data_IF_394956493751
#
_entry.id   IF_394956493751
#
_cell.length_a   1.000
_cell.length_b   1.000
_cell.length_c   1.000
_cell.angle_alpha   90.00
_cell.angle_beta   90.00
_cell.angle_gamma   90.00
#
_symmetry.space_group_name_H-M   'P 1'
#
loop_
_entity.id
_entity.type
_entity.pdbx_description
1 polymer ?
#
# COMPACT_ATOMS: atom_id res chain seq x y z
N UNK A 1 -0.82 -25.21 16.50
CA UNK A 1 -1.41 -24.22 16.01
C UNK A 1 -1.98 -23.22 17.24
N UNK A 2 -2.66 -23.83 18.34
CA UNK A 2 -2.61 -23.36 19.34
C UNK A 2 -1.71 -22.08 19.89
N UNK A 3 -0.53 -22.21 19.98
CA UNK A 3 0.90 -21.42 20.35
C UNK A 3 0.83 -20.12 19.17
N UNK A 4 0.45 -20.53 17.77
CA UNK A 4 -0.12 -19.27 16.90
C UNK A 4 -1.14 -18.72 17.03
N UNK A 5 -2.25 -19.07 17.44
CA UNK A 5 -3.58 -18.50 17.46
C UNK A 5 -3.29 -17.18 19.16
N UNK A 6 -2.53 -17.99 19.76
CA UNK A 6 -2.23 -17.25 21.09
C UNK A 6 -1.28 -15.83 20.94
N UNK A 7 -0.41 -15.91 20.02
CA UNK A 7 0.49 -15.29 20.01
C UNK A 7 0.05 -14.15 18.60
N UNK A 8 -0.75 -14.62 17.69
CA UNK A 8 -1.00 -13.71 16.89
C UNK A 8 -1.85 -12.10 17.17
N UNK A 9 -2.69 -12.62 17.98
CA UNK A 9 -3.24 -11.17 18.41
C UNK A 9 -1.86 -9.80 19.36
N UNK A 10 -1.18 -10.92 19.82
CA UNK A 10 0.05 -9.84 20.68
C UNK A 10 1.06 -9.82 19.61
N UNK A 11 1.00 -9.89 18.57
CA UNK A 11 2.32 -9.17 17.12
C UNK A 11 1.78 -7.84 17.21
N UNK A 12 0.80 -7.83 16.94
CA UNK A 12 0.28 -6.53 16.38
C UNK A 12 1.21 -5.05 17.75
N UNK A 13 0.81 -5.45 18.93
CA UNK A 13 1.60 -4.92 19.82
C UNK A 13 2.50 -5.18 20.25
N UNK A 14 3.36 -6.18 19.78
CA UNK A 14 4.81 -6.29 19.20
C UNK A 14 5.19 -5.30 18.63
N UNK A 15 4.86 -5.51 17.50
CA UNK A 15 5.41 -4.55 16.21
C UNK A 15 5.23 -3.01 16.57
N UNK A 16 4.01 -2.31 17.46
CA UNK A 16 3.72 -1.43 17.51
C UNK A 16 4.95 -0.97 18.87
N UNK A 17 5.46 -1.53 19.70
CA UNK A 17 6.36 -1.32 20.49
C UNK A 17 7.97 -1.35 19.99
N UNK A 18 8.14 -2.33 19.11
CA UNK A 18 9.42 -2.17 18.47
C UNK A 18 9.50 -1.19 17.35
N UNK A 19 8.50 -0.53 16.52
CA UNK A 19 8.05 0.90 16.01
C UNK A 19 8.96 2.32 17.21
N UNK A 20 7.87 1.96 18.29
CA UNK A 20 8.24 2.51 19.46
C UNK A 20 9.58 3.18 20.15
N UNK A 21 10.40 1.36 20.10
CA UNK A 21 11.34 1.79 20.10
C UNK A 21 12.75 2.79 19.27
N UNK A 22 12.34 1.91 18.01
CA UNK A 22 13.20 2.77 16.85
C UNK A 22 13.10 4.39 16.93
N UNK A 23 11.48 4.96 17.27
CA UNK A 23 11.41 6.61 16.95
C UNK A 23 11.99 6.79 18.41
N UNK A 24 11.87 6.29 19.77
CA UNK A 24 12.53 6.58 20.26
C UNK A 24 14.05 6.91 20.18
N UNK A 25 14.59 5.68 19.85
CA UNK A 25 16.24 5.78 19.41
C UNK A 25 16.83 6.68 18.67
N UNK A 26 15.36 7.14 17.59
CA UNK A 26 15.57 7.98 16.72
C UNK A 26 15.85 9.20 17.07
N UNK A 27 14.40 9.95 18.04
CA UNK A 27 14.62 11.19 19.03
C UNK A 27 15.81 11.13 20.01
N UNK A 28 16.51 10.61 20.58
CA UNK A 28 17.58 10.16 21.52
C UNK A 28 18.72 10.97 20.31
N UNK A 29 19.10 10.25 19.51
CA UNK A 29 20.39 10.34 18.59
C UNK A 29 19.94 11.85 17.72
N UNK A 30 18.67 12.77 17.63
CA UNK A 30 18.28 13.43 17.10
C UNK A 30 18.85 14.43 18.16
N UNK A 31 18.11 14.31 19.66
CA UNK A 31 18.69 15.11 20.58
C UNK A 31 20.14 15.35 21.06
N UNK A 32 21.20 14.47 20.19
CA UNK A 32 22.43 14.54 20.83
C UNK A 32 23.47 13.40 21.35
N UNK A 33 22.61 12.16 21.60
CA UNK A 33 22.65 11.46 22.42
C UNK A 33 22.98 10.09 21.61
N UNK A 34 24.09 9.57 21.33
CA UNK A 34 24.55 8.69 20.65
C UNK A 34 24.03 7.06 21.04
N UNK A 35 23.38 6.45 19.72
CA UNK A 35 23.04 5.16 20.32
C UNK A 35 24.51 4.53 20.09
N UNK A 36 24.53 3.63 20.54
CA UNK A 36 26.27 2.73 20.26
C UNK A 36 25.91 1.78 19.19
N UNK A 37 27.02 1.80 17.66
CA UNK A 37 26.83 1.02 16.73
C UNK A 37 25.77 1.65 15.66
N UNK A 38 25.06 2.43 16.07
CA UNK A 38 24.29 3.24 14.74
C UNK A 38 24.77 4.82 14.67
N UNK A 39 24.60 5.45 13.58
CA UNK A 39 25.10 7.33 13.11
C UNK A 39 23.30 7.66 13.23
N UNK A 40 23.43 8.74 13.32
CA UNK A 40 22.32 9.29 12.69
C UNK A 40 22.91 9.99 11.38
N UNK A 41 22.04 10.10 10.07
CA UNK A 41 22.44 10.42 8.78
C UNK A 41 21.26 11.18 8.42
N UNK A 42 21.29 12.31 7.04
CA UNK A 42 20.36 12.70 6.48
C UNK A 42 20.04 11.71 6.18
N UNK A 43 17.93 11.43 5.98
CA UNK A 43 17.14 10.89 4.98
C UNK A 43 17.43 11.24 3.99
N UNK A 44 16.79 9.75 3.14
CA UNK A 44 17.11 10.31 1.50
C UNK A 44 15.94 11.04 0.93
N UNK A 45 17.19 12.31 0.78
CA UNK A 45 15.96 13.50 0.11
C UNK A 45 15.61 12.95 -1.49
N UNK A 46 14.90 12.77 -1.66
CA UNK A 46 13.70 12.89 -3.02
C UNK A 46 13.61 14.38 -3.50
N UNK A 47 14.28 14.21 -4.80
CA UNK A 47 14.65 15.06 -5.89
C UNK A 47 13.28 15.89 -6.56
N UNK A 48 12.84 16.93 -6.08
CA UNK A 48 11.62 17.65 -6.74
C UNK A 48 11.77 18.97 -7.73
N UNK A 49 11.03 19.21 -8.53
CA UNK A 49 11.09 19.98 -9.46
C UNK A 49 11.35 21.56 -8.70
N UNK A 50 12.24 22.83 -8.67
CA UNK A 50 12.24 23.94 -8.42
C UNK A 50 11.74 24.73 -8.90
N UNK A 51 11.30 24.67 -10.31
CA UNK A 51 10.09 25.27 -11.08
C UNK A 51 9.70 24.40 -11.94
N UNK A 52 8.32 23.96 -12.41
CA UNK A 52 8.01 22.91 -13.40
C UNK A 52 7.45 23.93 -14.42
N UNK A 53 7.47 25.37 -14.76
CA UNK A 53 7.53 25.77 -16.19
C UNK A 53 8.63 26.14 -16.77
N UNK A 54 9.51 26.47 -15.68
CA UNK A 54 10.76 26.18 -16.27
C UNK A 54 11.25 24.77 -16.86
N UNK A 55 11.04 23.77 -16.04
CA UNK A 55 11.41 22.54 -16.69
C UNK A 55 10.36 22.03 -17.93
N UNK A 56 9.43 22.00 -17.88
CA UNK A 56 8.49 21.93 -18.65
C UNK A 56 8.75 22.55 -20.15
N UNK A 57 9.11 24.35 -20.05
CA UNK A 57 9.83 25.22 -21.28
C UNK A 57 10.88 24.69 -21.61
N UNK A 58 11.73 24.15 -20.68
CA UNK A 58 13.43 23.65 -21.17
C UNK A 58 12.99 22.00 -21.84
N UNK A 59 12.00 21.29 -21.52
CA UNK A 59 11.79 19.91 -21.94
C UNK A 59 11.26 20.13 -23.22
N UNK A 60 9.78 20.97 -23.69
CA UNK A 60 9.57 21.17 -25.00
C UNK A 60 10.50 21.82 -26.12
N UNK A 61 11.18 22.56 -25.48
CA UNK A 61 11.81 23.66 -26.14
C UNK A 61 13.35 22.54 -26.95
N UNK A 62 13.85 21.83 -25.97
CA UNK A 62 14.27 20.37 -26.55
C UNK A 62 13.64 19.26 -27.36
N UNK A 63 12.14 19.91 -27.50
CA UNK A 63 11.13 18.54 -28.59
C UNK A 63 10.79 17.52 -27.76
N UNK A 64 10.83 17.07 -26.48
CA UNK A 64 10.34 16.12 -25.80
C UNK A 64 9.39 16.62 -24.88
N UNK A 65 8.16 15.51 -24.63
CA UNK A 65 6.69 15.49 -23.89
C UNK A 65 7.25 15.64 -22.27
N UNK A 66 7.46 16.33 -21.33
CA UNK A 66 7.60 16.60 -19.75
C UNK A 66 6.56 15.77 -19.37
N UNK A 67 5.36 15.07 -19.85
CA UNK A 67 3.84 14.69 -18.96
C UNK A 67 3.94 12.98 -19.39
N UNK A 68 3.15 12.27 -17.97
CA UNK A 68 3.38 11.08 -18.56
C UNK A 68 1.77 10.32 -19.10
N UNK A 69 1.53 9.78 -19.63
CA UNK A 69 0.27 9.09 -20.23
C UNK A 69 -0.30 8.09 -19.14
N UNK A 70 -0.86 8.11 -18.40
CA UNK A 70 -1.49 6.87 -17.64
C UNK A 70 -2.83 6.76 -18.17
N UNK A 71 -2.96 4.75 -17.87
CA UNK A 71 -3.57 4.41 -18.50
C UNK A 71 -4.99 4.32 -17.30
N UNK A 72 -6.03 4.28 -17.83
CA UNK A 72 -7.33 4.00 -16.72
C UNK A 72 -7.80 2.98 -15.85
N UNK A 73 -7.89 3.58 -14.65
CA UNK A 73 -8.73 2.61 -13.85
C UNK A 73 -9.88 1.90 -14.49
N UNK A 74 -10.08 0.65 -13.89
CA UNK A 74 -10.67 -0.21 -14.33
C UNK A 74 -12.39 0.61 -14.71
N UNK A 75 -12.77 0.98 -13.58
CA UNK A 75 -13.70 1.80 -13.52
C UNK A 75 -14.12 3.19 -14.81
N UNK A 76 -13.26 3.83 -14.36
CA UNK A 76 -12.44 4.69 -15.76
C UNK A 76 -13.02 4.44 -17.26
N UNK A 77 -12.42 3.37 -17.59
CA UNK A 77 -12.41 2.53 -18.32
C UNK A 77 -13.86 1.60 -18.89
N UNK A 78 -14.80 0.82 -17.44
CA UNK A 78 -16.29 0.94 -17.91
C UNK A 78 -17.22 1.96 -18.08
N UNK A 79 -16.98 2.59 -17.93
CA UNK A 79 -17.49 4.50 -17.71
C UNK A 79 -16.91 4.69 -19.30
N UNK A 80 -16.36 4.66 -20.12
CA UNK A 80 -15.94 5.04 -21.43
C UNK A 80 -16.51 4.04 -22.32
N UNK A 81 -15.67 2.63 -22.30
CA UNK A 81 -16.59 1.71 -23.01
C UNK A 81 -18.10 0.97 -22.93
N UNK A 82 -18.79 1.71 -21.92
CA UNK A 82 -19.91 0.95 -21.30
C UNK A 82 -19.89 -0.29 -20.79
N UNK A 83 -20.85 -0.71 -19.72
CA UNK A 83 -20.20 -1.95 -19.43
C UNK A 83 -20.44 -3.06 -20.31
N UNK A 84 -21.35 -3.33 -21.21
CA UNK A 84 -21.84 -3.56 -22.27
C UNK A 84 -20.43 -4.42 -23.30
N UNK A 85 -19.72 -3.80 -23.73
CA UNK A 85 -18.35 -3.22 -24.22
C UNK A 85 -17.07 -3.20 -23.32
N UNK A 86 -17.05 -2.73 -22.75
CA UNK A 86 -16.48 -3.24 -21.40
C UNK A 86 -16.03 -4.66 -20.89
N UNK A 87 -17.29 -5.04 -20.31
CA UNK A 87 -17.43 -6.31 -20.08
C UNK A 87 -16.96 -7.17 -20.96
N UNK A 88 -17.26 -6.96 -22.80
CA UNK A 88 -16.72 -8.07 -23.75
C UNK A 88 -15.77 -7.92 -24.14
N UNK A 89 -14.98 -6.78 -23.95
CA UNK A 89 -13.55 -6.39 -24.42
C UNK A 89 -12.46 -6.72 -23.48
N UNK A 90 -12.92 -5.95 -21.90
CA UNK A 90 -12.03 -6.01 -20.25
C UNK A 90 -12.03 -7.06 -19.50
N UNK A 91 -13.65 -7.56 -19.60
CA UNK A 91 -14.23 -8.45 -18.74
C UNK A 91 -13.24 -9.64 -18.48
N UNK A 92 -12.80 -10.37 -19.31
CA UNK A 92 -11.81 -11.41 -19.21
C UNK A 92 -10.80 -11.17 -18.68
N UNK A 93 -10.46 -9.83 -18.82
CA UNK A 93 -8.78 -8.86 -18.10
C UNK A 93 -9.20 -8.33 -16.76
N UNK A 94 -10.38 -8.95 -16.02
CA UNK A 94 -10.35 -7.95 -14.81
C UNK A 94 -10.28 -9.25 -14.08
N UNK A 95 -9.36 -9.20 -12.81
CA UNK A 95 -9.09 -10.14 -12.00
C UNK A 95 -9.90 -9.25 -10.77
N UNK A 96 -10.53 -10.42 -10.25
CA UNK A 96 -11.22 -9.54 -8.29
C UNK A 96 -10.49 -10.81 -7.56
N UNK A 97 -9.66 -10.42 -6.95
CA UNK A 97 -8.89 -11.48 -5.90
C UNK A 97 -9.46 -11.14 -4.54
N UNK A 98 -9.69 -12.93 -4.09
CA UNK A 98 -10.90 -12.81 -2.89
C UNK A 98 -9.51 -12.20 -1.60
N UNK A 99 -10.57 -10.75 -0.77
CA UNK A 99 -9.42 -10.43 0.07
C UNK A 99 -9.28 -11.04 1.75
N UNK A 100 -8.14 -10.92 1.63
CA UNK A 100 -7.21 -11.64 2.98
C UNK A 100 -7.79 -11.71 3.82
N UNK A 101 -8.84 -12.56 4.30
CA UNK A 101 -9.19 -13.40 5.62
C UNK A 101 -8.01 -12.24 6.76
N UNK A 102 -8.77 -11.23 7.88
CA UNK A 102 -8.54 -10.63 8.66
C UNK A 102 -9.19 -10.72 9.88
N UNK A 103 -8.30 -11.01 10.94
CA UNK A 103 -8.95 -11.28 12.04
C UNK A 103 -9.65 -9.88 12.68
N UNK A 104 -10.97 -9.74 13.13
CA UNK A 104 -11.70 -8.60 13.66
C UNK A 104 -11.83 -9.48 14.98
N UNK A 105 -12.30 -8.25 15.98
CA UNK A 105 -13.00 -8.71 17.35
C UNK A 105 -14.35 -8.49 17.00
N UNK A 106 -15.14 -9.50 17.75
CA UNK A 106 -16.52 -9.74 17.84
C UNK A 106 -17.59 -8.89 18.21
N UNK A 107 -17.37 -7.61 18.08
CA UNK A 107 -17.99 -6.07 17.64
C UNK A 107 -18.16 -5.54 16.59
N UNK A 108 -17.20 -6.27 15.74
CA UNK A 108 -17.18 -5.90 13.84
C UNK A 108 -17.89 -6.24 13.30
N UNK A 109 -19.33 -5.60 12.60
CA UNK A 109 -20.21 -5.30 11.90
C UNK A 109 -20.42 -6.42 10.58
N UNK A 110 -19.20 -6.62 10.51
CA UNK A 110 -18.85 -7.76 8.87
C UNK A 110 -19.05 -9.08 9.31
N UNK A 111 -19.89 -9.88 8.99
CA UNK A 111 -19.77 -11.00 8.74
C UNK A 111 -18.58 -12.07 9.13
N UNK A 112 -18.43 -12.88 10.33
CA UNK A 112 -17.89 -14.19 10.39
C UNK A 112 -17.58 -14.91 8.82
N UNK A 113 -16.70 -14.78 8.40
CA UNK A 113 -16.52 -15.75 7.97
C UNK A 113 -16.92 -17.35 8.01
N UNK A 114 -18.05 -17.87 7.24
CA UNK A 114 -18.50 -18.95 7.32
C UNK A 114 -17.78 -20.25 7.07
N UNK A 115 -16.35 -20.94 7.37
CA UNK A 115 -15.89 -21.39 6.65
C UNK A 115 -15.98 -23.13 6.72
N UNK A 116 -16.87 -23.15 7.53
CA UNK A 116 -17.74 -24.43 7.16
C UNK A 116 -18.35 -24.44 5.41
N UNK A 117 -18.58 -23.40 4.42
CA UNK A 117 -19.09 -23.63 3.21
C UNK A 117 -17.83 -23.46 2.21
N UNK A 118 -16.66 -23.43 3.24
CA UNK A 118 -15.73 -22.98 1.92
C UNK A 118 -15.33 -24.87 1.40
N UNK A 119 -15.28 -25.87 2.45
CA UNK A 119 -15.76 -26.95 1.66
C UNK A 119 -15.87 -27.96 0.68
N UNK A 120 -17.18 -26.60 0.22
CA UNK A 120 -17.44 -27.74 -1.05
C UNK A 120 -17.51 -26.16 -1.89
N UNK A 121 -15.82 -25.88 -2.21
CA UNK A 121 -15.58 -25.83 -3.95
C UNK A 121 -14.45 -25.68 -3.92
N UNK A 122 -13.35 -26.49 -4.35
CA UNK A 122 -12.37 -26.47 -5.71
C UNK A 122 -12.67 -27.95 -6.07
N UNK A 123 -13.56 -28.22 -7.23
CA UNK A 123 -12.33 -28.02 -8.34
C UNK A 123 -12.35 -26.76 -8.85
#
# INVERSE_FOLDING_TARGET
>A
NEDIAEILPKLDLLISWANDIKAYALNQATDGYPIPGYKLVEGRSVRKFSDESAVSQAVIEAGYDPYEKKLLTITAMTKLLGKKTFNDLLGGLIIKPSGKPTLVPIDDSRQEMNLAKLEFKED
#
